data_IF_610433415358
#
_entry.id   IF_610433415358
#
_cell.length_a   1.000
_cell.length_b   1.000
_cell.length_c   1.000
_cell.angle_alpha   90.00
_cell.angle_beta   90.00
_cell.angle_gamma   90.00
#
_symmetry.space_group_name_H-M   'P 1'
#
loop_
_entity.id
_entity.type
_entity.pdbx_description
1 polymer ?
#
# COMPACT_ATOMS: atom_id res chain seq x y z
N UNK A 1 14.29 -22.45 -63.29
CA UNK A 1 15.73 -22.50 -63.75
C UNK A 1 15.48 -21.79 -65.36
N UNK A 2 16.58 -21.25 -65.43
CA UNK A 2 17.41 -20.72 -66.72
C UNK A 2 18.05 -21.68 -67.09
N UNK A 3 18.04 -22.45 -68.57
CA UNK A 3 18.91 -22.98 -69.47
C UNK A 3 19.89 -21.80 -69.64
N UNK A 4 20.98 -21.95 -69.51
CA UNK A 4 22.47 -21.59 -69.81
C UNK A 4 23.37 -22.12 -70.55
N UNK A 5 23.46 -22.21 -71.88
CA UNK A 5 24.15 -22.92 -72.95
C UNK A 5 25.76 -22.54 -72.68
N UNK A 6 26.53 -23.65 -71.85
CA UNK A 6 27.86 -23.74 -71.80
C UNK A 6 28.73 -24.51 -72.74
N UNK A 7 29.98 -24.18 -73.25
CA UNK A 7 30.86 -25.14 -74.63
C UNK A 7 30.94 -26.25 -73.60
N UNK A 8 31.25 -27.41 -74.82
CA UNK A 8 31.89 -28.78 -74.38
C UNK A 8 32.36 -29.08 -73.46
N UNK A 9 33.05 -30.32 -72.46
CA UNK A 9 34.09 -30.67 -71.79
C UNK A 9 33.72 -30.72 -70.16
N UNK A 10 34.57 -30.13 -69.05
CA UNK A 10 34.65 -30.15 -67.87
C UNK A 10 34.38 -29.00 -67.40
N UNK A 11 33.00 -28.61 -66.63
CA UNK A 11 32.65 -27.48 -65.59
C UNK A 11 32.88 -27.68 -63.95
N UNK A 12 32.92 -26.78 -63.48
CA UNK A 12 33.44 -27.21 -61.92
C UNK A 12 31.85 -26.77 -61.42
N UNK A 13 31.89 -26.88 -60.44
CA UNK A 13 30.14 -26.89 -59.22
C UNK A 13 30.82 -26.15 -58.38
N UNK A 14 30.38 -25.13 -57.81
CA UNK A 14 30.33 -24.36 -56.62
C UNK A 14 29.11 -23.80 -56.23
N UNK A 15 28.60 -23.97 -54.84
CA UNK A 15 27.72 -22.77 -54.30
C UNK A 15 28.62 -21.84 -53.46
N UNK A 16 28.12 -20.68 -53.72
CA UNK A 16 28.66 -19.27 -53.03
C UNK A 16 27.84 -18.39 -52.54
N UNK A 17 27.58 -18.08 -50.59
CA UNK A 17 26.57 -17.55 -50.83
C UNK A 17 25.56 -18.45 -49.96
N UNK A 18 24.61 -18.38 -49.29
CA UNK A 18 23.26 -18.97 -48.55
C UNK A 18 22.88 -18.97 -47.23
N UNK A 19 21.51 -18.93 -46.45
CA UNK A 19 21.11 -18.68 -45.32
C UNK A 19 22.31 -18.91 -44.06
N UNK A 20 22.80 -18.70 -43.20
CA UNK A 20 23.39 -19.08 -42.13
C UNK A 20 22.87 -20.52 -41.44
N UNK A 21 23.75 -21.06 -41.25
CA UNK A 21 23.75 -22.47 -40.27
C UNK A 21 22.89 -23.63 -41.58
N UNK A 22 23.55 -23.47 -42.81
CA UNK A 22 23.23 -24.65 -43.85
C UNK A 22 24.58 -25.34 -44.15
N UNK A 23 24.56 -26.13 -44.22
CA UNK A 23 25.89 -27.28 -44.83
C UNK A 23 25.17 -27.70 -46.18
N UNK A 24 26.34 -27.32 -47.41
CA UNK A 24 26.39 -27.82 -48.85
C UNK A 24 26.33 -29.18 -48.49
N UNK A 25 25.61 -30.21 -48.94
CA UNK A 25 25.36 -31.56 -49.50
C UNK A 25 26.22 -31.64 -50.97
N UNK A 26 26.30 -33.18 -51.66
CA UNK A 26 26.80 -33.64 -52.60
C UNK A 26 25.92 -32.85 -54.07
N UNK A 27 27.26 -32.47 -55.11
CA UNK A 27 26.24 -32.65 -56.29
C UNK A 27 25.63 -33.96 -56.78
N UNK A 28 23.85 -33.63 -57.53
CA UNK A 28 23.95 -34.92 -57.94
C UNK A 28 23.72 -34.09 -59.39
N UNK A 29 24.06 -35.02 -60.83
CA UNK A 29 23.73 -34.17 -61.90
C UNK A 29 23.09 -35.41 -62.85
N UNK A 30 22.04 -34.97 -63.82
CA UNK A 30 21.23 -35.79 -64.14
C UNK A 30 21.60 -35.40 -65.63
N UNK A 31 21.66 -36.29 -66.66
CA UNK A 31 22.23 -35.52 -68.30
C UNK A 31 24.12 -36.04 -68.79
N UNK A 32 24.51 -35.78 -67.29
CA UNK A 32 26.11 -35.59 -67.57
C UNK A 32 26.82 -36.34 -66.90
N UNK A 33 28.20 -36.17 -66.63
CA UNK A 33 28.87 -37.03 -65.74
C UNK A 33 29.63 -36.36 -64.72
N UNK A 34 29.02 -36.61 -63.62
CA UNK A 34 29.98 -36.18 -62.61
C UNK A 34 31.54 -36.54 -62.39
N UNK A 35 32.21 -35.94 -62.15
CA UNK A 35 33.62 -36.16 -61.97
C UNK A 35 34.09 -35.88 -60.44
N UNK A 36 34.58 -36.58 -59.37
CA UNK A 36 35.37 -35.68 -57.85
C UNK A 36 34.33 -34.66 -57.58
N UNK A 37 33.05 -35.42 -57.58
CA UNK A 37 32.00 -34.60 -56.88
C UNK A 37 31.87 -33.23 -56.74
N UNK A 38 32.62 -32.75 -57.82
CA UNK A 38 32.47 -31.32 -57.56
C UNK A 38 32.72 -30.54 -59.05
N UNK A 39 32.65 -31.40 -60.25
CA UNK A 39 32.74 -31.12 -61.58
C UNK A 39 31.82 -32.15 -62.19
N UNK A 40 31.52 -31.70 -63.26
CA UNK A 40 30.27 -32.16 -64.41
C UNK A 40 30.75 -32.23 -65.57
N UNK A 41 31.38 -33.22 -66.69
CA UNK A 41 31.32 -33.58 -68.20
C UNK A 41 30.07 -32.89 -69.08
N UNK A 42 30.13 -31.80 -69.74
CA UNK A 42 29.02 -31.76 -70.69
C UNK A 42 29.18 -31.94 -72.26
N UNK A 43 28.61 -33.07 -72.61
CA UNK A 43 29.12 -33.55 -74.39
C UNK A 43 28.48 -32.60 -75.09
N UNK A 44 28.63 -32.68 -76.46
CA UNK A 44 27.65 -32.05 -77.50
C UNK A 44 26.20 -31.98 -77.54
N UNK A 45 25.38 -30.84 -77.11
CA UNK A 45 24.07 -30.99 -77.24
C UNK A 45 23.23 -31.75 -75.75
N UNK A 46 23.92 -32.06 -75.05
CA UNK A 46 23.45 -32.72 -73.91
C UNK A 46 22.87 -31.62 -73.23
N UNK A 47 21.78 -32.16 -72.77
CA UNK A 47 20.82 -30.92 -71.41
C UNK A 47 20.96 -31.38 -69.75
N UNK A 48 22.31 -31.19 -69.35
CA UNK A 48 22.58 -31.48 -67.74
C UNK A 48 22.08 -30.66 -66.73
N UNK A 49 21.31 -31.11 -65.76
CA UNK A 49 21.14 -30.67 -64.55
C UNK A 49 21.64 -30.92 -63.29
N UNK A 50 22.37 -30.13 -63.11
CA UNK A 50 22.85 -30.18 -61.44
C UNK A 50 22.25 -29.94 -60.25
N UNK A 51 22.22 -30.38 -59.36
CA UNK A 51 21.10 -30.05 -57.83
C UNK A 51 22.58 -30.28 -57.15
N UNK A 52 22.08 -29.45 -56.06
CA UNK A 52 22.71 -29.45 -54.63
C UNK A 52 21.64 -29.33 -53.50
N UNK A 53 21.72 -30.49 -52.33
CA UNK A 53 20.79 -30.10 -51.25
C UNK A 53 21.54 -29.62 -50.31
N UNK A 54 20.95 -28.17 -49.60
CA UNK A 54 22.02 -27.89 -48.39
C UNK A 54 20.55 -28.31 -47.08
N UNK A 55 21.33 -28.72 -46.17
CA UNK A 55 21.42 -28.93 -44.89
C UNK A 55 21.31 -28.31 -44.01
N UNK A 56 20.78 -27.66 -43.01
CA UNK A 56 20.04 -26.79 -41.68
C UNK A 56 21.07 -28.01 -40.77
N UNK A 57 22.06 -27.21 -39.88
CA UNK A 57 22.90 -28.02 -39.36
C UNK A 57 23.03 -27.04 -37.74
N UNK A 58 22.41 -26.03 -37.48
CA UNK A 58 22.44 -25.01 -36.37
C UNK A 58 21.61 -26.12 -35.51
N UNK A 59 21.22 -25.28 -34.13
CA UNK A 59 20.32 -25.77 -33.45
C UNK A 59 19.72 -24.69 -33.27
N UNK A 60 18.27 -24.27 -32.00
CA UNK A 60 17.99 -23.38 -31.76
C UNK A 60 18.12 -23.42 -30.26
N UNK A 61 17.72 -22.17 -29.49
CA UNK A 61 18.11 -22.00 -28.02
C UNK A 61 17.02 -21.30 -27.14
N UNK A 62 16.23 -21.45 -26.54
CA UNK A 62 14.96 -20.49 -25.65
C UNK A 62 15.88 -20.56 -24.38
N UNK A 63 15.81 -19.58 -23.93
CA UNK A 63 16.11 -19.34 -22.31
C UNK A 63 14.92 -18.84 -21.22
N UNK A 64 14.05 -19.76 -20.82
CA UNK A 64 12.68 -19.02 -20.10
C UNK A 64 13.25 -18.93 -18.30
N UNK A 65 12.92 -18.04 -17.66
CA UNK A 65 12.57 -17.82 -16.27
C UNK A 65 11.63 -18.22 -16.06
N UNK A 66 11.46 -18.77 -14.60
CA UNK A 66 10.14 -19.14 -14.07
C UNK A 66 10.41 -18.35 -12.30
N UNK A 67 9.38 -17.67 -11.80
CA UNK A 67 9.01 -17.53 -10.12
C UNK A 67 8.30 -18.27 -9.54
N UNK A 68 8.75 -18.76 -8.54
CA UNK A 68 7.48 -19.39 -7.46
C UNK A 68 7.13 -19.00 -6.43
N UNK A 69 6.36 -18.52 -6.00
CA UNK A 69 5.97 -17.66 -4.81
C UNK A 69 6.46 -16.10 -4.77
N UNK A 70 5.83 -15.65 -3.65
CA UNK A 70 6.38 -13.93 -4.06
C UNK A 70 5.80 -13.35 -5.03
N UNK A 71 5.88 -11.84 -5.41
CA UNK A 71 5.19 -10.88 -6.72
C UNK A 71 6.51 -10.65 -7.30
N UNK A 72 7.58 -11.08 -7.52
CA UNK A 72 8.74 -10.79 -8.16
C UNK A 72 8.46 -10.91 -9.97
N UNK A 73 8.44 -10.08 -10.59
CA UNK A 73 8.73 -10.63 -11.71
C UNK A 73 9.95 -10.92 -12.93
N UNK A 74 9.42 -12.14 -13.42
CA UNK A 74 10.53 -13.00 -14.50
C UNK A 74 11.58 -12.08 -14.93
N UNK A 75 11.26 -11.00 -15.40
CA UNK A 75 11.95 -10.24 -16.26
C UNK A 75 12.80 -9.39 -15.51
N UNK A 76 13.33 -9.63 -14.40
CA UNK A 76 14.09 -9.07 -13.25
C UNK A 76 15.64 -9.41 -13.83
N UNK A 77 15.86 -11.11 -13.73
CA UNK A 77 16.85 -11.83 -13.88
C UNK A 77 17.30 -11.63 -15.68
N UNK A 78 18.09 -11.57 -15.93
CA UNK A 78 19.18 -11.49 -16.84
C UNK A 78 19.39 -13.01 -16.80
N UNK A 79 19.07 -13.78 -18.37
CA UNK A 79 19.43 -15.08 -18.64
C UNK A 79 20.56 -14.99 -19.98
N UNK A 80 21.60 -16.23 -19.57
CA UNK A 80 22.52 -15.76 -20.36
C UNK A 80 23.29 -17.50 -21.40
N UNK A 81 23.74 -17.95 -21.81
CA UNK A 81 24.33 -18.81 -22.39
C UNK A 81 25.76 -18.63 -22.50
N UNK A 82 26.86 -18.95 -22.42
CA UNK A 82 28.00 -18.82 -23.11
C UNK A 82 28.62 -20.26 -23.76
N UNK A 83 29.06 -20.62 -24.91
CA UNK A 83 29.92 -21.22 -25.67
C UNK A 83 31.17 -21.65 -24.70
N UNK A 84 31.56 -23.19 -24.98
CA UNK A 84 32.99 -23.76 -24.32
C UNK A 84 34.11 -22.55 -24.49
N UNK A 85 34.17 -21.55 -25.35
CA UNK A 85 35.29 -20.59 -25.18
C UNK A 85 35.38 -19.09 -24.63
N UNK A 86 34.08 -19.57 -23.53
CA UNK A 86 33.54 -18.36 -22.42
C UNK A 86 32.74 -17.08 -23.43
N UNK A 87 32.86 -17.27 -24.78
CA UNK A 87 32.04 -16.37 -25.70
C UNK A 87 30.34 -16.45 -25.38
N UNK A 88 29.66 -15.06 -24.58
CA UNK A 88 27.75 -15.61 -24.98
C UNK A 88 27.41 -15.13 -26.05
N UNK A 89 26.73 -16.09 -26.08
CA UNK A 89 26.13 -15.98 -27.35
C UNK A 89 24.79 -15.22 -27.61
N UNK A 90 23.88 -15.41 -26.65
CA UNK A 90 22.86 -15.14 -26.15
C UNK A 90 22.63 -14.06 -24.62
N UNK A 91 21.70 -13.61 -24.47
CA UNK A 91 22.04 -12.48 -23.18
C UNK A 91 20.85 -11.82 -23.13
N UNK A 92 20.15 -12.29 -22.53
CA UNK A 92 18.38 -10.58 -21.84
C UNK A 92 17.88 -11.45 -21.15
N UNK A 93 16.76 -10.59 -20.72
CA UNK A 93 15.42 -11.44 -20.00
C UNK A 93 14.42 -12.26 -20.38
N UNK A 94 14.07 -13.28 -19.71
CA UNK A 94 12.77 -14.05 -20.84
C UNK A 94 11.63 -13.53 -21.07
N UNK A 95 11.61 -14.01 -22.33
CA UNK A 95 10.43 -13.95 -23.42
C UNK A 95 10.83 -12.53 -24.47
N UNK A 96 12.27 -12.30 -24.29
CA UNK A 96 12.82 -11.14 -25.11
C UNK A 96 13.57 -11.98 -26.63
N UNK A 97 13.37 -11.34 -27.88
CA UNK A 97 14.07 -11.76 -28.65
C UNK A 97 15.77 -12.43 -28.85
N UNK A 98 16.37 -11.65 -28.17
CA UNK A 98 17.54 -12.44 -27.53
C UNK A 98 17.80 -13.15 -26.76
N UNK A 99 17.07 -13.66 -26.28
CA UNK A 99 16.99 -15.22 -25.45
C UNK A 99 15.71 -16.17 -25.98
N UNK A 100 14.68 -15.69 -27.13
CA UNK A 100 13.57 -16.66 -27.44
C UNK A 100 13.60 -17.39 -29.43
N UNK A 101 14.40 -18.17 -29.63
CA UNK A 101 13.92 -19.34 -30.35
C UNK A 101 15.62 -18.92 -31.40
N UNK A 102 16.50 -18.58 -30.22
CA UNK A 102 17.80 -17.95 -31.10
C UNK A 102 18.87 -18.84 -31.65
N UNK A 103 18.92 -19.22 -32.94
CA UNK A 103 19.68 -19.83 -33.43
C UNK A 103 21.49 -19.72 -33.09
N UNK A 104 21.93 -20.98 -32.62
CA UNK A 104 22.99 -21.55 -32.07
C UNK A 104 23.84 -22.65 -32.64
N UNK A 105 25.23 -22.41 -33.15
CA UNK A 105 25.91 -23.48 -33.52
C UNK A 105 25.64 -25.05 -32.63
N UNK A 106 26.05 -25.83 -33.36
CA UNK A 106 25.97 -27.11 -32.54
C UNK A 106 27.01 -27.05 -31.73
N UNK A 107 26.95 -27.70 -30.32
CA UNK A 107 28.37 -27.64 -28.96
C UNK A 107 27.23 -27.29 -28.03
N UNK A 108 28.27 -27.10 -27.04
CA UNK A 108 27.95 -27.28 -25.44
C UNK A 108 27.89 -25.49 -25.08
N UNK A 109 27.01 -25.25 -23.95
CA UNK A 109 26.57 -24.08 -23.79
C UNK A 109 26.25 -23.84 -21.88
N UNK A 110 27.36 -22.93 -21.50
CA UNK A 110 26.94 -23.12 -20.08
C UNK A 110 25.59 -21.90 -19.84
N UNK A 111 25.13 -22.34 -18.89
CA UNK A 111 23.78 -21.06 -19.20
C UNK A 111 23.96 -20.68 -17.62
N UNK A 112 23.61 -19.24 -17.17
CA UNK A 112 23.39 -18.62 -16.23
C UNK A 112 22.41 -17.64 -16.19
N UNK A 113 22.26 -17.31 -14.75
CA UNK A 113 21.38 -16.63 -14.55
C UNK A 113 22.23 -15.46 -13.34
N UNK A 114 21.73 -13.81 -13.39
CA UNK A 114 22.08 -13.25 -13.16
C UNK A 114 20.72 -11.45 -12.40
N UNK A 115 21.40 -10.98 -11.75
CA UNK A 115 20.35 -9.89 -11.73
C UNK A 115 19.31 -10.89 -10.41
N UNK A 116 18.17 -10.00 -10.54
CA UNK A 116 16.61 -10.38 -10.02
C UNK A 116 16.66 -9.44 -8.87
N UNK A 117 15.97 -10.09 -7.94
CA UNK A 117 15.87 -9.54 -6.22
C UNK A 117 16.27 -10.81 -5.15
N UNK A 118 16.87 -10.31 -4.17
CA UNK A 118 17.07 -11.09 -2.97
C UNK A 118 15.76 -12.02 -2.59
N UNK A 119 16.03 -12.68 -1.56
CA UNK A 119 15.20 -14.39 -1.11
C UNK A 119 14.44 -15.05 -2.05
N UNK A 120 14.91 -15.30 -3.47
CA UNK A 120 14.89 -16.11 -3.90
C UNK A 120 16.22 -17.34 -4.62
N UNK A 121 15.72 -18.72 -4.48
CA UNK A 121 16.36 -19.17 -4.72
C UNK A 121 16.07 -20.33 -5.62
N UNK A 122 17.48 -20.20 -6.59
CA UNK A 122 17.35 -21.25 -7.70
C UNK A 122 17.21 -22.77 -7.35
N UNK A 123 15.87 -23.45 -8.23
CA UNK A 123 16.09 -24.57 -8.42
C UNK A 123 16.94 -25.63 -8.97
N UNK A 124 17.74 -24.67 -9.80
CA UNK A 124 18.44 -24.70 -10.99
C UNK A 124 17.83 -25.21 -12.49
N UNK A 125 18.56 -25.48 -13.54
CA UNK A 125 18.00 -25.54 -14.71
C UNK A 125 17.39 -27.11 -15.10
N UNK A 126 16.31 -26.72 -16.01
CA UNK A 126 15.62 -27.96 -16.74
C UNK A 126 15.43 -27.60 -18.13
N UNK A 127 15.54 -28.47 -19.47
CA UNK A 127 16.16 -28.47 -20.72
C UNK A 127 14.68 -29.04 -21.25
N UNK A 128 13.96 -28.93 -22.38
CA UNK A 128 13.21 -29.91 -22.88
C UNK A 128 14.27 -29.81 -24.47
N UNK A 129 14.57 -31.31 -24.54
CA UNK A 129 15.43 -30.80 -25.91
C UNK A 129 17.15 -30.63 -25.22
N UNK A 130 17.98 -31.19 -25.83
CA UNK A 130 19.23 -31.54 -25.73
C UNK A 130 19.90 -32.24 -25.04
N UNK A 131 20.89 -32.29 -24.16
CA UNK A 131 21.69 -32.97 -23.21
C UNK A 131 22.28 -31.89 -22.22
N UNK A 132 21.12 -31.82 -20.86
CA UNK A 132 21.35 -31.01 -19.41
C UNK A 132 22.64 -31.58 -18.82
N UNK A 133 23.43 -31.16 -17.71
CA UNK A 133 24.27 -31.93 -16.74
C UNK A 133 24.69 -30.46 -16.10
N UNK A 134 24.07 -30.25 -14.71
CA UNK A 134 23.90 -29.04 -14.07
C UNK A 134 23.72 -27.90 -14.96
N UNK A 135 24.12 -26.79 -15.06
CA UNK A 135 23.65 -25.42 -15.46
C UNK A 135 24.48 -25.69 -16.95
N UNK A 136 25.21 -26.83 -17.70
CA UNK A 136 25.62 -26.92 -18.94
C UNK A 136 24.25 -28.03 -19.90
N UNK A 137 23.88 -27.11 -21.11
CA UNK A 137 23.37 -27.57 -22.27
C UNK A 137 24.27 -27.99 -23.50
N UNK A 138 23.96 -29.86 -23.74
CA UNK A 138 25.02 -29.78 -25.29
C UNK A 138 23.54 -29.61 -26.19
N UNK A 139 23.83 -29.37 -27.12
CA UNK A 139 22.80 -29.22 -28.55
C UNK A 139 23.36 -29.97 -29.89
N UNK A 140 22.58 -30.97 -30.47
CA UNK A 140 22.70 -31.58 -31.86
C UNK A 140 22.25 -30.87 -33.14
N UNK A 141 22.46 -31.49 -34.22
CA UNK A 141 22.13 -30.54 -35.69
C UNK A 141 20.84 -30.66 -35.44
N UNK A 142 20.02 -29.61 -35.54
CA UNK A 142 18.25 -29.65 -35.96
C UNK A 142 17.70 -29.60 -34.26
N UNK A 143 18.19 -29.73 -33.70
CA UNK A 143 17.66 -29.06 -32.09
C UNK A 143 17.33 -28.04 -32.06
N UNK A 144 15.88 -28.31 -31.10
CA UNK A 144 15.28 -27.06 -30.50
C UNK A 144 14.97 -27.43 -29.08
N UNK A 145 15.56 -26.47 -28.40
CA UNK A 145 15.69 -26.61 -26.92
C UNK A 145 15.25 -25.42 -26.14
N UNK A 146 14.79 -25.56 -24.97
CA UNK A 146 14.12 -24.57 -24.62
C UNK A 146 14.44 -24.90 -22.93
N UNK A 147 15.44 -23.97 -22.28
CA UNK A 147 16.05 -24.50 -21.21
C UNK A 147 15.19 -23.08 -20.16
N UNK A 148 14.65 -23.66 -19.10
CA UNK A 148 13.77 -22.80 -17.85
C UNK A 148 14.75 -23.09 -16.70
N UNK A 149 15.19 -21.47 -16.20
CA UNK A 149 15.59 -21.83 -14.83
C UNK A 149 14.61 -21.27 -14.09
N UNK A 150 13.86 -22.03 -12.48
CA UNK A 150 12.84 -21.72 -11.82
C UNK A 150 13.33 -21.39 -10.14
N UNK A 151 13.31 -19.96 -10.32
CA UNK A 151 13.49 -19.70 -8.67
C UNK A 151 12.54 -19.60 -7.88
N UNK A 152 12.68 -20.11 -6.33
CA UNK A 152 11.17 -20.32 -5.49
C UNK A 152 12.04 -19.29 -4.81
N UNK A 153 10.64 -18.24 -4.40
CA UNK A 153 10.66 -17.20 -2.97
C UNK A 153 10.52 -17.91 -1.67
N UNK A 154 11.93 -17.75 -1.29
CA UNK A 154 12.42 -17.91 0.40
C UNK A 154 11.13 -16.97 1.10
N UNK A 155 9.88 -17.56 1.24
CA UNK A 155 9.43 -16.60 1.91
C UNK A 155 9.39 -16.24 3.30
N UNK A 156 9.14 -15.37 4.20
CA UNK A 156 8.96 -15.00 5.72
C UNK A 156 7.70 -15.83 6.43
N UNK A 157 8.33 -15.62 7.73
CA UNK A 157 7.60 -15.90 8.67
C UNK A 157 7.38 -14.96 9.63
N UNK A 158 5.72 -14.72 9.69
CA UNK A 158 5.63 -13.90 11.29
C UNK A 158 5.25 -13.95 12.20
N UNK A 159 5.43 -14.34 13.03
CA UNK A 159 4.74 -14.36 14.42
C UNK A 159 4.44 -13.17 15.43
N UNK A 160 2.88 -12.85 16.00
CA UNK A 160 2.42 -11.77 16.95
C UNK A 160 2.35 -12.31 18.30
N UNK A 161 2.88 -11.76 19.43
CA UNK A 161 2.89 -12.23 20.33
C UNK A 161 2.15 -11.02 21.32
N UNK A 162 1.35 -11.28 21.83
CA UNK A 162 0.81 -10.59 23.24
C UNK A 162 1.21 -10.42 24.19
N UNK A 163 1.67 -9.86 25.15
CA UNK A 163 1.93 -10.01 26.75
C UNK A 163 1.80 -9.10 27.59
N UNK A 164 1.26 -9.26 28.67
CA UNK A 164 0.94 -8.32 29.84
C UNK A 164 1.91 -8.48 31.03
N UNK A 165 2.11 -6.77 31.26
CA UNK A 165 3.09 -6.28 32.54
C UNK A 165 1.38 -5.53 33.29
N UNK A 166 0.84 -6.85 34.60
CA UNK A 166 -0.56 -6.90 34.99
C UNK A 166 -0.33 -5.50 36.17
N UNK A 167 1.45 -5.40 36.49
CA UNK A 167 1.43 -4.37 37.77
C UNK A 167 1.15 -4.73 39.12
N UNK A 168 0.72 -5.58 39.34
CA UNK A 168 -0.41 -6.17 40.17
C UNK A 168 -2.02 -6.24 40.06
N UNK A 169 -2.63 -6.10 39.13
CA UNK A 169 -3.77 -6.07 38.60
C UNK A 169 -4.43 -7.55 39.23
N UNK A 170 -5.69 -7.91 39.31
CA UNK A 170 -6.06 -8.70 40.28
C UNK A 170 -7.24 -9.36 39.45
N UNK A 171 -7.86 -8.67 38.61
CA UNK A 171 -8.74 -9.35 37.71
C UNK A 171 -8.23 -10.30 36.60
N UNK A 172 -9.44 -11.37 35.59
CA UNK A 172 -8.84 -12.43 35.30
C UNK A 172 -8.18 -12.08 33.50
N UNK A 173 -7.99 -10.66 33.25
CA UNK A 173 -7.34 -10.32 31.72
C UNK A 173 -6.00 -11.38 31.11
N UNK A 174 -6.27 -11.93 29.82
CA UNK A 174 -5.47 -12.55 29.18
C UNK A 174 -5.16 -12.25 28.16
N UNK A 175 -3.56 -12.73 27.89
CA UNK A 175 -3.02 -11.98 26.59
C UNK A 175 -3.58 -12.08 25.60
N UNK A 176 -4.78 -13.33 25.42
CA UNK A 176 -5.55 -13.49 24.08
C UNK A 176 -6.85 -12.98 24.10
N UNK A 177 -6.89 -12.10 25.51
CA UNK A 177 -8.42 -10.92 24.92
C UNK A 177 -8.02 -9.63 23.93
N UNK A 178 -6.87 -9.85 23.87
CA UNK A 178 -6.86 -8.80 22.24
C UNK A 178 -6.07 -9.42 21.43
N UNK A 179 -6.82 -8.74 20.23
CA UNK A 179 -6.77 -9.80 18.97
C UNK A 179 -5.38 -8.61 18.15
N UNK A 180 -4.42 -9.45 17.53
CA UNK A 180 -3.09 -8.60 17.29
C UNK A 180 -3.31 -8.82 15.48
N UNK A 181 -2.70 -7.54 15.05
CA UNK A 181 -2.85 -7.90 13.83
C UNK A 181 -1.64 -7.11 13.13
N UNK A 182 -1.47 -8.09 11.49
CA UNK A 182 -0.09 -7.19 10.53
C UNK A 182 -0.80 -7.47 9.40
N UNK A 183 -0.75 -6.13 8.98
CA UNK A 183 -1.75 -5.99 7.45
C UNK A 183 -0.02 -5.51 6.77
N UNK A 184 -0.68 -5.90 4.86
CA UNK A 184 0.28 -5.30 4.03
C UNK A 184 -0.92 -5.41 2.47
N UNK A 185 0.19 -5.04 1.21
CA UNK A 185 -1.44 -4.62 0.45
C UNK A 185 -1.34 -6.28 -0.06
N UNK A 186 -1.08 -7.20 0.43
CA UNK A 186 -1.95 -8.64 -0.25
C UNK A 186 -2.60 -9.12 0.89
N UNK A 187 -2.72 -8.29 2.18
CA UNK A 187 -3.95 -8.87 2.91
C UNK A 187 -3.68 -8.43 4.71
N UNK A 188 -4.32 -9.33 5.15
CA UNK A 188 -3.96 -9.15 6.81
C UNK A 188 -4.20 -10.21 7.82
N UNK A 189 -3.21 -10.65 8.11
CA UNK A 189 -3.05 -11.83 9.48
C UNK A 189 -3.76 -11.04 10.74
N UNK A 190 -4.67 -11.83 11.17
CA UNK A 190 -5.26 -11.32 12.51
C UNK A 190 -5.33 -12.36 13.85
N UNK A 191 -5.30 -12.45 15.14
CA UNK A 191 -5.91 -13.49 15.79
C UNK A 191 -5.04 -13.14 16.95
N UNK A 192 -5.21 -14.25 18.05
CA UNK A 192 -4.98 -13.82 19.72
C UNK A 192 -3.28 -14.66 19.79
N UNK A 193 -2.37 -14.00 20.99
CA UNK A 193 -1.44 -14.07 20.80
C UNK A 193 -1.18 -16.16 21.00
N UNK A 194 -0.62 -16.70 20.27
CA UNK A 194 -0.66 -18.30 20.09
C UNK A 194 -1.64 -18.88 19.28
N UNK A 195 -2.20 -17.87 18.71
CA UNK A 195 -3.39 -18.80 17.78
C UNK A 195 -2.76 -19.11 16.22
N UNK A 196 -2.91 -19.87 15.53
CA UNK A 196 -2.55 -20.85 14.44
C UNK A 196 -2.40 -19.03 13.21
N UNK A 197 -3.44 -18.34 13.54
CA UNK A 197 -3.55 -17.16 12.61
C UNK A 197 -3.16 -16.17 12.91
N UNK A 198 -1.76 -16.19 13.46
CA UNK A 198 -0.88 -14.68 13.99
C UNK A 198 0.64 -15.96 14.53
N UNK A 199 0.73 -17.15 14.45
CA UNK A 199 1.92 -18.04 14.88
C UNK A 199 2.61 -18.44 14.03
N UNK A 200 3.70 -17.86 13.19
CA UNK A 200 4.74 -18.47 12.09
C UNK A 200 4.13 -18.73 10.60
N UNK A 201 3.15 -17.30 10.81
CA UNK A 201 2.78 -17.22 9.33
C UNK A 201 3.52 -17.08 8.09
N UNK A 202 3.32 -18.08 7.38
CA UNK A 202 3.95 -17.50 5.95
C UNK A 202 3.27 -16.02 5.23
N UNK A 203 4.19 -15.00 5.16
CA UNK A 203 3.43 -13.73 4.92
C UNK A 203 4.57 -13.21 3.30
N UNK A 204 4.35 -12.75 2.82
CA UNK A 204 5.01 -11.73 1.52
C UNK A 204 6.28 -11.08 2.08
N UNK A 205 7.52 -10.78 1.58
CA UNK A 205 8.42 -9.76 2.18
C UNK A 205 8.07 -8.41 1.50
N UNK A 206 8.60 -7.11 2.64
CA UNK A 206 8.05 -5.78 2.73
C UNK A 206 7.22 -5.17 4.14
N UNK A 207 6.58 -4.34 3.95
CA UNK A 207 6.32 -3.22 5.08
C UNK A 207 5.21 -3.87 5.82
N UNK A 208 4.83 -4.25 6.80
CA UNK A 208 3.80 -5.24 7.35
C UNK A 208 3.15 -3.79 8.24
N UNK A 209 2.36 -3.07 8.50
CA UNK A 209 1.60 -2.27 9.86
C UNK A 209 1.32 -3.24 10.98
N UNK A 210 1.70 -3.18 11.83
CA UNK A 210 1.53 -3.57 12.90
C UNK A 210 0.37 -2.99 14.14
N UNK A 211 -0.89 -3.61 14.76
CA UNK A 211 -1.74 -3.21 15.24
C UNK A 211 -2.48 -4.11 16.59
N UNK A 212 -3.15 -3.77 17.35
CA UNK A 212 -3.52 -4.08 18.29
C UNK A 212 -5.46 -3.60 18.38
N UNK A 213 -6.15 -4.76 19.13
CA UNK A 213 -7.64 -4.12 19.24
C UNK A 213 -8.01 -5.08 20.31
N UNK A 214 -9.11 -5.06 21.14
CA UNK A 214 -9.91 -5.13 21.88
C UNK A 214 -8.97 -5.27 23.41
N UNK A 215 -9.72 -6.33 24.19
CA UNK A 215 -8.82 -6.89 25.58
C UNK A 215 -9.90 -5.80 26.64
N UNK A 216 -9.44 -5.75 28.02
CA UNK A 216 -10.55 -4.76 28.81
C UNK A 216 -10.11 -3.60 29.29
N UNK A 217 -10.85 -2.48 29.37
CA UNK A 217 -10.45 -1.33 29.73
C UNK A 217 -9.28 -1.22 30.56
N UNK A 218 -8.56 -0.05 30.74
CA UNK A 218 -7.19 -0.06 31.87
C UNK A 218 -6.39 -0.30 31.27
N UNK A 219 -6.07 -0.59 30.19
CA UNK A 219 -4.81 -1.28 30.02
C UNK A 219 -3.98 -0.17 28.64
N UNK A 220 -2.67 -0.48 28.67
CA UNK A 220 -2.09 0.65 27.72
C UNK A 220 -1.22 -0.44 26.93
N UNK A 221 -0.97 0.37 25.29
CA UNK A 221 -0.28 -0.73 24.77
C UNK A 221 1.24 -0.33 24.91
N UNK A 222 2.46 -0.65 25.00
CA UNK A 222 3.89 -0.16 24.55
C UNK A 222 3.89 -0.60 23.15
N UNK A 223 5.22 0.18 23.21
CA UNK A 223 5.94 0.08 21.43
C UNK A 223 5.99 -1.28 21.38
N UNK A 224 5.89 -1.55 20.16
CA UNK A 224 5.74 -2.92 19.26
C UNK A 224 7.46 -3.09 19.19
N UNK A 225 8.19 -4.50 19.43
CA UNK A 225 9.62 -4.81 19.24
C UNK A 225 9.13 -5.88 18.39
N UNK A 226 9.95 -6.53 17.37
CA UNK A 226 10.28 -7.66 16.63
C UNK A 226 11.84 -7.76 16.79
N UNK A 227 11.80 -9.20 17.50
CA UNK A 227 13.32 -9.91 16.84
C UNK A 227 13.08 -10.28 15.39
N UNK A 228 14.37 -10.89 15.16
CA UNK A 228 14.87 -10.74 13.68
C UNK A 228 14.57 -9.57 12.75
N UNK A 229 13.47 -8.60 13.37
CA UNK A 229 13.07 -7.30 11.90
C UNK A 229 13.26 -6.20 12.79
N UNK A 230 13.28 -5.35 12.02
CA UNK A 230 13.28 -3.58 11.82
C UNK A 230 11.75 -3.16 12.13
N UNK A 231 11.43 -2.52 13.59
CA UNK A 231 10.42 -1.53 13.66
C UNK A 231 10.25 -0.51 13.32
N UNK A 232 9.39 0.50 12.84
CA UNK A 232 9.74 1.79 12.73
C UNK A 232 8.26 2.71 13.07
N UNK A 233 8.29 3.75 13.05
CA UNK A 233 6.97 4.52 12.98
C UNK A 233 6.98 5.24 11.82
N UNK A 234 6.10 5.22 11.26
CA UNK A 234 5.38 6.22 10.00
C UNK A 234 4.13 6.39 10.13
N UNK A 235 3.94 7.90 9.18
CA UNK A 235 2.53 8.45 8.99
C UNK A 235 1.38 7.15 8.40
N UNK A 236 0.04 7.12 8.61
CA UNK A 236 -1.04 6.11 8.92
C UNK A 236 -1.19 7.15 7.05
N UNK A 237 -1.48 5.93 6.11
CA UNK A 237 -1.97 6.27 4.77
C UNK A 237 -3.75 6.67 4.93
N UNK A 238 -4.03 5.67 6.32
CA UNK A 238 -5.33 6.86 6.59
C UNK A 238 -5.73 8.10 7.00
N UNK A 239 -4.52 8.21 7.39
CA UNK A 239 -4.77 9.62 8.34
C UNK A 239 -2.90 9.94 8.61
N UNK A 240 -2.51 11.03 7.53
CA UNK A 240 -0.80 11.50 7.82
C UNK A 240 -0.31 11.71 9.40
N UNK A 241 -1.58 12.35 10.17
CA UNK A 241 -1.30 13.05 11.63
C UNK A 241 -0.77 11.75 12.47
N UNK A 242 -1.48 10.50 12.08
CA UNK A 242 -1.23 9.54 13.40
C UNK A 242 -0.49 8.67 12.89
N UNK A 243 0.83 8.57 13.53
CA UNK A 243 1.92 7.62 13.42
C UNK A 243 1.85 6.00 13.60
N UNK A 244 1.82 4.88 12.83
CA UNK A 244 1.42 3.57 13.71
C UNK A 244 2.71 2.96 12.80
N UNK A 245 3.09 1.83 14.05
CA UNK A 245 4.04 0.83 13.84
C UNK A 245 4.38 0.13 12.58
N UNK A 246 5.11 -0.06 12.06
CA UNK A 246 5.72 -0.85 11.03
C UNK A 246 6.63 -1.69 10.98
N UNK A 247 6.78 -2.71 10.66
CA UNK A 247 7.51 -3.90 10.70
C UNK A 247 8.44 -4.00 9.15
N UNK A 248 9.45 -3.94 9.11
CA UNK A 248 10.26 -4.30 7.64
C UNK A 248 10.46 -5.82 7.45
N UNK A 249 10.03 -6.41 6.79
CA UNK A 249 9.96 -7.88 7.02
C UNK A 249 10.63 -8.28 5.38
N UNK A 250 12.10 -8.84 5.26
CA UNK A 250 12.54 -9.14 4.46
C UNK A 250 12.15 -10.92 4.10
N UNK A 251 12.46 -11.47 2.89
CA UNK A 251 12.27 -12.53 2.35
C UNK A 251 13.59 -13.79 3.03
N UNK A 252 12.64 -15.10 3.41
CA UNK A 252 13.85 -15.68 4.17
C UNK A 252 13.66 -15.37 6.11
N UNK A 253 13.40 -13.66 6.10
CA UNK A 253 13.00 -13.92 8.00
C UNK A 253 12.49 -14.56 8.60
N UNK A 254 12.48 -14.89 9.77
CA UNK A 254 11.78 -15.67 10.72
C UNK A 254 11.38 -14.61 12.14
N UNK A 255 10.33 -13.63 11.87
CA UNK A 255 9.86 -12.56 12.71
C UNK A 255 8.95 -12.96 13.80
N UNK A 256 9.62 -12.44 15.18
CA UNK A 256 8.56 -12.47 16.32
C UNK A 256 8.74 -11.13 16.35
N UNK A 257 7.20 -10.74 16.45
CA UNK A 257 6.98 -9.39 17.12
C UNK A 257 6.25 -9.44 18.39
N UNK A 258 6.20 -8.48 19.30
CA UNK A 258 5.65 -8.59 20.65
C UNK A 258 5.43 -7.15 20.69
N UNK A 259 4.27 -7.13 21.78
CA UNK A 259 3.54 -5.85 22.12
C UNK A 259 3.24 -5.91 23.51
N UNK A 260 3.56 -5.61 24.62
CA UNK A 260 3.44 -5.52 25.78
C UNK A 260 1.70 -4.33 26.45
N UNK A 261 1.14 -4.92 26.31
CA UNK A 261 0.31 -4.00 27.80
C UNK A 261 0.49 -3.44 28.72
N UNK A 262 0.50 -2.50 29.39
CA UNK A 262 0.77 -2.17 30.86
C UNK A 262 -0.75 -2.10 31.64
N UNK A 263 -1.11 -2.20 32.70
CA UNK A 263 -2.38 -2.00 33.16
C UNK A 263 -1.73 -0.80 34.18
N UNK A 264 -3.36 -0.26 33.71
CA UNK A 264 -2.83 1.56 34.23
C UNK A 264 -3.49 1.41 36.21
N UNK A 265 -2.50 1.19 36.70
CA UNK A 265 -2.62 0.72 38.28
C UNK A 265 -3.24 1.77 39.19
N UNK A 266 -3.34 3.35 38.19
CA UNK A 266 -4.13 4.46 38.94
C UNK A 266 -5.27 4.73 38.68
N UNK A 267 -6.28 5.19 39.56
CA UNK A 267 -7.49 5.57 39.38
C UNK A 267 -7.80 7.12 39.41
N UNK A 268 -8.46 7.30 38.54
CA UNK A 268 -9.08 9.02 38.96
C UNK A 268 -10.32 8.96 39.33
N UNK A 269 -11.14 9.81 40.80
CA UNK A 269 -11.87 10.75 40.31
C UNK A 269 -12.64 11.67 40.50
N UNK A 270 -13.59 12.37 40.39
CA UNK A 270 -13.76 13.78 40.09
C UNK A 270 -14.81 13.83 41.10
N UNK A 271 -15.04 14.51 41.55
CA UNK A 271 -15.99 14.87 42.65
C UNK A 271 -17.00 16.08 42.71
N UNK A 272 -18.24 16.19 42.69
CA UNK A 272 -18.85 18.06 43.15
C UNK A 272 -19.56 17.70 44.45
N UNK A 273 -18.76 19.22 45.06
CA UNK A 273 -19.50 19.39 46.25
C UNK A 273 -20.59 20.62 45.93
N UNK A 274 -21.49 20.86 46.58
CA UNK A 274 -22.36 22.03 46.31
C UNK A 274 -22.84 22.65 47.86
N UNK A 275 -21.93 23.63 48.24
CA UNK A 275 -22.45 24.44 49.23
C UNK A 275 -24.09 25.13 49.46
N UNK A 276 -24.61 24.79 50.51
CA UNK A 276 -26.08 24.74 50.47
C UNK A 276 -27.10 23.80 49.99
N UNK A 277 -26.97 22.74 49.74
CA UNK A 277 -27.41 21.23 49.18
C UNK A 277 -28.67 21.82 48.43
N UNK A 278 -28.61 23.49 47.61
CA UNK A 278 -29.74 23.74 46.73
C UNK A 278 -30.20 22.93 45.48
N UNK A 279 -28.62 22.81 44.93
CA UNK A 279 -29.13 22.23 43.46
C UNK A 279 -27.62 21.02 43.41
N UNK A 280 -28.58 20.07 43.17
CA UNK A 280 -27.83 18.53 43.04
C UNK A 280 -26.44 18.67 42.30
N UNK A 281 -25.21 18.03 42.33
CA UNK A 281 -24.05 17.94 42.20
C UNK A 281 -23.84 17.14 40.75
N UNK A 282 -25.57 16.59 40.10
CA UNK A 282 -25.18 15.81 38.65
C UNK A 282 -25.62 17.33 37.90
N UNK A 283 -25.80 18.32 38.18
CA UNK A 283 -26.00 19.64 37.01
C UNK A 283 -24.53 20.10 36.38
N UNK A 284 -23.94 19.68 37.57
CA UNK A 284 -22.57 19.81 36.27
C UNK A 284 -21.54 18.64 35.63
N UNK A 285 -21.49 18.87 34.92
CA UNK A 285 -20.22 17.77 34.17
C UNK A 285 -19.12 18.14 33.79
N UNK A 286 -18.54 17.31 35.18
CA UNK A 286 -16.91 17.59 35.25
C UNK A 286 -16.11 16.65 34.49
N UNK A 287 -14.95 17.01 34.20
CA UNK A 287 -13.96 16.34 32.95
C UNK A 287 -12.20 16.35 33.45
N UNK A 288 -11.93 15.50 32.77
CA UNK A 288 -10.20 15.65 33.44
C UNK A 288 -9.83 15.52 31.95
N UNK A 289 -9.01 16.46 31.17
CA UNK A 289 -8.18 15.85 30.00
C UNK A 289 -6.78 16.24 30.04
N UNK A 290 -6.23 14.94 29.31
CA UNK A 290 -5.00 14.36 30.04
C UNK A 290 -4.75 12.72 29.10
N UNK A 291 -3.61 12.02 29.46
CA UNK A 291 -3.64 10.71 28.53
C UNK A 291 -4.46 9.88 28.86
N UNK A 292 -5.36 9.94 29.68
CA UNK A 292 -6.99 9.17 29.75
C UNK A 292 -7.99 9.66 30.19
N UNK A 293 -8.43 10.65 28.97
CA UNK A 293 -9.50 11.69 29.24
C UNK A 293 -10.89 11.02 29.31
N UNK A 294 -11.70 12.03 30.69
CA UNK A 294 -12.67 10.97 31.37
C UNK A 294 -13.68 12.80 31.45
N UNK A 295 -15.03 12.33 31.15
CA UNK A 295 -16.31 13.02 31.56
C UNK A 295 -17.20 12.71 31.93
N UNK A 296 -18.29 13.29 32.62
CA UNK A 296 -19.38 12.50 33.25
C UNK A 296 -19.99 13.68 34.46
N UNK A 297 -20.63 13.01 35.15
CA UNK A 297 -21.75 13.66 36.24
C UNK A 297 -20.85 12.75 37.54
N UNK A 298 -21.18 14.01 38.80
CA UNK A 298 -21.31 13.85 40.43
C UNK A 298 -22.01 11.94 40.22
N UNK A 299 -20.21 11.08 41.19
CA UNK A 299 -21.00 9.91 41.15
C UNK A 299 -21.27 8.87 40.13
N UNK A 300 -20.77 9.96 38.72
CA UNK A 300 -21.06 8.27 37.93
C UNK A 300 -20.34 7.61 37.42
N UNK A 301 -19.97 6.37 37.06
CA UNK A 301 -19.00 5.12 36.87
C UNK A 301 -18.00 5.97 35.50
N UNK A 302 -18.42 7.13 34.86
CA UNK A 302 -17.73 7.82 34.21
C UNK A 302 -16.41 8.28 34.65
N UNK A 303 -16.72 9.09 36.01
CA UNK A 303 -15.68 10.07 36.86
C UNK A 303 -15.51 9.45 38.10
N UNK A 304 -16.27 7.97 38.59
CA UNK A 304 -15.90 7.25 39.68
C UNK A 304 -14.93 6.55 39.35
N UNK A 305 -13.30 6.12 40.40
CA UNK A 305 -12.47 5.41 40.01
C UNK A 305 -11.78 4.67 39.17
N UNK A 306 -11.98 5.91 37.93
CA UNK A 306 -11.38 5.44 36.34
C UNK A 306 -9.98 5.08 36.55
N UNK A 307 -9.80 4.26 35.65
CA UNK A 307 -8.67 3.63 35.85
C UNK A 307 -7.97 4.73 34.48
N UNK A 308 -6.86 5.14 35.43
CA UNK A 308 -6.07 6.09 34.41
C UNK A 308 -4.64 6.12 34.48
N UNK A 309 -3.85 6.55 33.18
CA UNK A 309 -2.30 6.56 33.36
C UNK A 309 -1.61 7.42 34.01
N UNK A 310 -0.40 6.96 34.72
CA UNK A 310 0.18 8.21 35.28
C UNK A 310 0.75 9.31 34.35
N UNK A 311 0.57 10.95 34.88
CA UNK A 311 0.71 11.69 33.97
C UNK A 311 -0.17 12.44 34.61
N UNK A 312 -0.65 14.01 33.86
CA UNK A 312 -0.65 15.12 33.90
C UNK A 312 -1.89 15.72 33.47
N UNK A 313 -2.93 15.92 34.42
CA UNK A 313 -4.84 16.09 34.33
C UNK A 313 -5.51 17.36 34.45
N UNK A 314 -5.85 18.13 33.20
CA UNK A 314 -6.08 18.69 33.22
C UNK A 314 -7.45 18.97 33.77
N UNK A 315 -8.19 19.14 35.02
CA UNK A 315 -9.22 19.38 35.34
C UNK A 315 -10.41 20.57 35.03
N UNK A 316 -12.02 20.48 34.53
CA UNK A 316 -12.83 21.39 34.38
C UNK A 316 -14.25 20.98 34.71
N UNK A 317 -14.61 22.02 34.70
CA UNK A 317 -15.94 22.07 35.47
C UNK A 317 -16.66 22.56 34.30
N UNK A 318 -18.24 22.19 33.59
CA UNK A 318 -19.09 22.81 32.78
C UNK A 318 -20.54 22.99 33.30
N UNK A 319 -22.00 23.65 33.15
CA UNK A 319 -22.95 23.54 33.10
C UNK A 319 -23.56 24.29 34.82
N UNK A 320 -24.12 23.64 35.43
CA UNK A 320 -24.79 24.36 36.84
C UNK A 320 -25.86 25.24 36.60
N UNK A 321 -26.28 26.12 37.43
CA UNK A 321 -27.33 26.70 37.80
C UNK A 321 -26.22 28.71 38.04
N UNK A 322 -26.42 29.75 37.43
CA UNK A 322 -25.73 30.63 37.20
C UNK A 322 -25.36 31.51 38.37
N UNK A 323 -26.43 30.97 39.58
CA UNK A 323 -26.02 31.49 41.37
C UNK A 323 -25.05 31.21 41.67
N UNK A 324 -24.70 29.97 41.55
CA UNK A 324 -23.02 29.07 41.70
C UNK A 324 -21.70 29.79 41.02
N UNK A 325 -20.88 30.69 42.43
CA UNK A 325 -19.68 30.37 41.50
C UNK A 325 -18.17 29.40 41.80
N UNK A 326 -17.67 28.99 40.61
CA UNK A 326 -16.75 28.07 40.88
C UNK A 326 -15.31 28.13 42.15
N UNK A 327 -15.64 27.04 43.14
CA UNK A 327 -14.13 27.29 43.61
C UNK A 327 -12.94 26.41 43.51
N UNK A 328 -12.14 26.61 44.09
CA UNK A 328 -10.41 25.76 43.91
C UNK A 328 -10.91 24.21 43.87
N UNK A 329 -9.93 23.34 42.71
CA UNK A 329 -9.65 21.95 42.80
C UNK A 329 -9.37 21.61 44.13
N UNK A 330 -9.52 20.43 44.72
CA UNK A 330 -8.45 19.68 46.02
C UNK A 330 -8.68 18.37 45.43
N UNK A 331 -7.17 18.09 45.24
CA UNK A 331 -7.14 16.55 45.11
C UNK A 331 -6.40 15.46 46.38
N UNK A 332 -7.20 14.73 46.69
CA UNK A 332 -6.26 13.81 47.16
C UNK A 332 -5.33 12.64 46.54
N UNK A 333 -4.50 12.06 47.05
CA UNK A 333 -3.66 11.19 46.57
C UNK A 333 -2.76 11.51 44.91
N UNK A 334 -3.00 12.46 44.93
CA UNK A 334 -2.74 13.12 44.11
C UNK A 334 -2.02 14.96 43.86
N UNK A 335 -0.75 15.37 43.22
CA UNK A 335 -0.37 16.21 43.42
C UNK A 335 -0.74 17.38 42.02
N UNK A 336 -1.24 18.82 42.66
CA UNK A 336 -1.75 19.98 41.96
C UNK A 336 -0.72 20.44 41.76
N UNK A 337 -0.59 20.59 40.39
CA UNK A 337 0.82 21.35 39.57
C UNK A 337 0.23 23.05 39.34
N UNK A 338 -1.22 22.80 39.12
CA UNK A 338 -1.77 24.35 39.55
C UNK A 338 -3.01 24.38 39.85
N UNK A 339 -3.43 25.48 39.33
CA UNK A 339 -4.79 25.83 39.86
C UNK A 339 -5.89 24.55 39.46
N UNK A 340 -5.80 24.50 38.69
CA UNK A 340 -7.06 22.58 37.77
C UNK A 340 -6.30 22.05 36.96
N UNK A 341 -4.52 21.72 37.30
CA UNK A 341 -4.16 20.77 36.89
C UNK A 341 -3.37 19.93 38.03
N UNK A 342 -3.57 18.28 37.59
CA UNK A 342 -3.18 16.81 38.85
C UNK A 342 -2.46 16.58 38.18
N UNK A 343 -1.13 15.86 38.81
CA UNK A 343 -0.58 15.36 38.78
C UNK A 343 -0.64 14.10 39.25
N UNK A 344 -0.94 12.39 38.77
CA UNK A 344 -1.40 11.60 38.83
C UNK A 344 -0.70 10.29 38.66
N UNK A 345 0.56 10.19 39.37
CA UNK A 345 1.46 9.46 39.59
C UNK A 345 1.66 7.72 39.64
N UNK A 346 2.24 7.18 38.88
CA UNK A 346 2.16 5.58 38.41
C UNK A 346 1.45 4.70 40.02
N UNK A 347 0.18 3.90 39.87
CA UNK A 347 -0.99 3.40 40.67
C UNK A 347 -1.02 4.15 41.81
N UNK A 348 -1.30 5.18 41.93
CA UNK A 348 -1.79 6.28 42.65
C UNK A 348 -3.54 6.20 42.73
N UNK A 349 -4.38 6.16 43.23
CA UNK A 349 -6.05 6.22 43.45
C UNK A 349 -5.94 7.92 44.09
N UNK A 350 -6.48 8.48 43.34
CA UNK A 350 -6.48 10.12 43.35
C UNK A 350 -7.97 10.46 42.98
N UNK A 351 -8.24 11.37 43.95
CA UNK A 351 -10.21 12.07 44.13
C UNK A 351 -9.54 13.49 44.46
N UNK A 352 -10.42 13.81 43.07
CA UNK A 352 -9.83 15.17 43.34
C UNK A 352 -11.54 16.03 43.20
N UNK A 353 -11.82 16.78 44.05
CA UNK A 353 -13.02 17.71 44.43
C UNK A 353 -13.21 18.78 43.71
N UNK A 354 -14.38 19.54 43.22
CA UNK A 354 -13.93 20.88 43.35
C UNK A 354 -15.89 21.05 43.98
N UNK A 355 -15.86 22.01 44.97
CA UNK A 355 -17.01 22.73 45.83
C UNK A 355 -17.51 24.32 45.30
N UNK A 356 -18.34 24.14 44.52
CA UNK A 356 -19.13 25.65 44.57
C UNK A 356 -20.09 26.26 45.36
N UNK A 357 -19.97 27.57 45.90
CA UNK A 357 -20.81 28.51 46.46
C UNK A 357 -21.69 29.25 46.01
N UNK A 358 -22.93 29.04 46.53
CA UNK A 358 -23.82 30.17 45.62
C UNK A 358 -23.55 31.50 46.11
N UNK A 359 -23.88 32.48 44.99
CA UNK A 359 -23.34 34.06 44.77
C UNK A 359 -24.08 34.86 45.28
N UNK A 360 -23.66 35.06 46.93
CA UNK A 360 -24.54 36.11 47.88
C UNK A 360 -24.92 37.53 47.16
N UNK A 361 -26.24 37.47 46.07
CA UNK A 361 -26.62 38.74 45.44
C UNK A 361 -26.82 39.75 47.03
N UNK A 362 -25.76 40.71 46.80
CA UNK A 362 -26.46 41.78 47.56
C UNK A 362 -27.84 42.42 47.48
N UNK A 363 -28.73 43.00 48.96
CA UNK A 363 -29.60 42.83 48.80
C UNK A 363 -30.34 44.17 48.29
N UNK A 364 -31.36 44.06 47.10
CA UNK A 364 -31.97 44.96 46.34
C UNK A 364 -32.27 45.90 47.01
N UNK A 365 -31.54 47.76 47.32
CA UNK A 365 -31.89 48.42 47.81
C UNK A 365 -33.71 48.90 47.57
N UNK A 366 -34.32 48.70 48.94
CA UNK A 366 -35.87 49.06 48.56
C UNK A 366 -36.02 50.53 48.29
N UNK A 367 -37.07 50.63 47.43
CA UNK A 367 -37.58 51.51 46.59
C UNK A 367 -37.74 52.92 48.14
N UNK A 368 -37.31 53.91 48.46
CA UNK A 368 -38.03 54.66 49.45
C UNK A 368 -39.82 55.03 49.14
N UNK A 369 -40.84 54.70 49.88
CA UNK A 369 -41.71 55.64 49.54
C UNK A 369 -42.14 56.90 49.60
N UNK A 370 -42.43 57.99 48.35
CA UNK A 370 -42.54 58.94 47.90
C UNK A 370 -43.85 59.32 48.71
N UNK A 371 -43.97 60.24 49.33
CA UNK A 371 -45.03 60.94 50.38
C UNK A 371 -46.29 61.50 49.67
N UNK A 372 -47.78 61.15 49.93
CA UNK A 372 -49.04 61.58 49.00
C UNK A 372 -49.70 62.86 49.88
N UNK A 373 -49.41 64.32 49.84
CA UNK A 373 -50.03 64.94 50.03
C UNK A 373 -50.27 66.17 48.54
N UNK A 374 -51.45 66.22 47.74
CA UNK A 374 -52.14 67.54 47.20
C UNK A 374 -53.09 66.97 46.43
N UNK A 375 -54.25 67.71 46.68
CA UNK A 375 -55.36 67.01 46.01
C UNK A 375 -55.78 67.51 44.97
N UNK A 376 -57.25 66.91 43.87
CA UNK A 376 -57.37 67.11 42.78
C UNK A 376 -58.44 67.88 42.24
N UNK A 377 -58.23 68.08 40.78
CA UNK A 377 -59.78 68.90 40.24
C UNK A 377 -59.61 68.82 38.98
N UNK A 378 -60.88 68.31 38.27
CA UNK A 378 -61.60 67.53 37.40
C UNK A 378 -61.53 67.91 35.95
N UNK A 379 -61.79 66.67 35.58
CA UNK A 379 -62.52 66.58 34.43
C UNK A 379 -62.26 67.18 32.57
N UNK A 380 -62.79 66.64 31.97
CA UNK A 380 -64.01 65.48 31.96
C UNK A 380 -63.15 64.03 30.52
N UNK A 381 -64.63 63.44 30.67
CA UNK A 381 -64.37 62.30 29.52
C UNK A 381 -65.83 62.55 29.18
N UNK A 382 -66.16 61.34 27.58
CA UNK A 382 -65.34 60.23 26.97
C UNK A 382 -65.84 60.53 25.40
N UNK A 383 -65.31 59.80 24.69
CA UNK A 383 -65.68 59.61 23.48
C UNK A 383 -65.06 59.14 22.39
N UNK A 384 -65.13 57.45 22.11
CA UNK A 384 -65.70 56.62 21.48
C UNK A 384 -65.11 56.27 19.95
N UNK A 385 -65.49 55.57 19.03
CA UNK A 385 -64.24 54.49 18.88
C UNK A 385 -63.78 54.26 17.10
N UNK A 386 -62.66 53.64 16.87
CA UNK A 386 -63.12 52.74 15.64
C UNK A 386 -61.81 52.74 14.55
N UNK A 387 -62.09 51.57 13.82
CA UNK A 387 -61.89 51.52 12.68
C UNK A 387 -60.71 51.87 11.54
N UNK A 388 -59.91 51.49 11.31
CA UNK A 388 -59.70 50.73 10.07
C UNK A 388 -58.26 51.44 9.25
N UNK A 389 -57.34 50.62 8.56
CA UNK A 389 -56.26 51.13 8.11
C UNK A 389 -55.87 51.79 6.79
N UNK A 390 -54.39 51.82 6.44
CA UNK A 390 -53.94 52.07 5.28
C UNK A 390 -53.33 53.67 4.85
N UNK A 391 -52.72 53.78 3.50
CA UNK A 391 -51.65 54.22 3.32
C UNK A 391 -50.97 56.04 3.86
N UNK A 392 -50.00 56.20 3.98
CA UNK A 392 -48.88 56.09 3.07
C UNK A 392 -47.81 57.30 2.59
N UNK A 393 -47.18 57.47 2.22
CA UNK A 393 -45.71 58.57 2.50
C UNK A 393 -45.54 59.39 3.16
N UNK A 394 -44.53 60.51 3.77
CA UNK A 394 -43.40 59.51 3.03
C UNK A 394 -41.87 61.13 3.31
N UNK A 395 -40.51 60.35 3.11
CA UNK A 395 -39.48 61.58 2.75
C UNK A 395 -39.54 62.44 4.35
N UNK A 396 -37.63 62.96 4.05
CA UNK A 396 -36.86 62.57 3.52
C UNK A 396 -35.49 62.61 4.38
N UNK A 397 -34.90 62.12 3.56
CA UNK A 397 -33.27 62.38 4.25
C UNK A 397 -32.72 61.93 5.41
N UNK A 398 -31.46 61.24 5.73
CA UNK A 398 -30.26 60.76 5.13
C UNK A 398 -30.06 59.49 5.81
N UNK A 399 -28.35 58.88 5.61
CA UNK A 399 -27.62 58.70 4.53
C UNK A 399 -26.95 57.12 3.87
N UNK A 400 -26.34 57.43 3.03
CA UNK A 400 -25.20 56.34 2.55
C UNK A 400 -25.72 54.71 2.06
N UNK A 401 -25.58 54.79 0.82
CA UNK A 401 -25.32 53.16 -0.37
C UNK A 401 -23.96 53.05 0.25
N UNK A 402 -23.43 51.77 -0.50
CA UNK A 402 -23.79 50.49 -0.79
C UNK A 402 -22.94 50.27 -1.44
N UNK A 403 -22.76 48.46 -1.51
CA UNK A 403 -22.01 47.92 -2.55
C UNK A 403 -21.24 46.62 -2.06
N UNK A 404 -20.51 45.70 -2.59
CA UNK A 404 -22.20 44.37 -3.57
C UNK A 404 -21.26 43.49 -3.89
N UNK A 405 -21.83 42.27 -4.38
CA UNK A 405 -21.38 41.02 -4.99
C UNK A 405 -21.76 39.97 -4.37
N UNK A 406 -22.58 39.25 -4.21
CA UNK A 406 -23.28 38.39 -5.66
C UNK A 406 -22.21 37.62 -5.70
N UNK A 407 -22.43 36.02 -5.41
CA UNK A 407 -21.78 35.38 -5.75
C UNK A 407 -21.83 34.44 -7.37
N UNK A 408 -20.96 34.47 -8.23
CA UNK A 408 -20.50 34.06 -9.51
C UNK A 408 -20.84 32.37 -9.65
N UNK A 409 -21.05 32.12 -9.89
CA UNK A 409 -21.15 30.37 -10.59
C UNK A 409 -20.78 30.41 -12.34
N UNK A 410 -19.55 30.26 -12.44
CA UNK A 410 -18.96 29.60 -13.94
C UNK A 410 -17.82 28.89 -13.77
N UNK A 411 -17.46 27.76 -14.03
CA UNK A 411 -16.10 27.10 -14.23
C UNK A 411 -16.44 26.46 -15.72
N UNK A 412 -15.77 26.86 -16.69
CA UNK A 412 -16.09 26.73 -18.10
C UNK A 412 -14.96 25.72 -18.60
N UNK A 413 -15.04 24.53 -19.36
CA UNK A 413 -14.15 23.46 -19.83
C UNK A 413 -13.58 23.91 -21.16
N UNK A 414 -12.61 23.92 -20.84
CA UNK A 414 -11.54 24.21 -22.21
C UNK A 414 -10.14 23.03 -21.62
N UNK A 415 -9.58 22.63 -22.39
CA UNK A 415 -9.90 21.56 -23.98
C UNK A 415 -8.30 21.09 -23.83
N UNK A 416 -8.48 20.09 -24.71
CA UNK A 416 -7.05 19.60 -24.99
C UNK A 416 -7.73 18.46 -26.39
N UNK A 417 -7.42 19.40 -27.77
CA UNK A 417 -7.06 18.23 -29.24
C UNK A 417 -6.24 17.39 -28.92
N UNK A 418 -6.56 16.01 -29.33
CA UNK A 418 -5.66 15.76 -29.79
C UNK A 418 -6.09 14.05 -30.90
N UNK A 419 -5.69 14.57 -32.28
CA UNK A 419 -6.37 13.53 -33.13
C UNK A 419 -5.36 12.87 -34.53
N UNK A 420 -5.17 11.41 -34.44
CA UNK A 420 -4.34 10.91 -34.66
C UNK A 420 -4.92 9.58 -35.00
N UNK A 421 -4.86 9.75 -36.85
CA UNK A 421 -5.82 8.76 -37.43
C UNK A 421 -4.06 8.12 -37.95
N UNK A 422 -4.39 7.19 -37.75
CA UNK A 422 -3.24 5.90 -38.72
C UNK A 422 -3.27 4.93 -39.47
N UNK A 423 -4.08 5.32 -40.68
CA UNK A 423 -4.36 4.47 -41.61
C UNK A 423 -2.87 4.36 -42.41
N UNK A 424 -1.86 3.14 -42.61
CA UNK A 424 -0.84 2.78 -43.16
C UNK A 424 -0.85 1.54 -43.90
N UNK A 425 -1.57 0.57 -44.91
CA UNK A 425 -1.00 -0.17 -45.53
C UNK A 425 0.32 -0.08 -46.28
N UNK A 426 1.79 -1.13 -45.89
CA UNK A 426 2.75 -1.17 -46.25
C UNK A 426 3.10 -2.61 -46.42
N UNK A 427 2.33 -3.69 -47.58
CA UNK A 427 3.07 -4.92 -47.48
C UNK A 427 3.01 -5.01 -48.92
N UNK A 428 4.21 -5.23 -49.94
CA UNK A 428 4.24 -5.22 -51.12
C UNK A 428 4.81 -6.32 -51.61
N UNK A 429 3.20 -7.33 -51.98
CA UNK A 429 3.70 -8.92 -52.57
C UNK A 429 3.49 -8.45 -53.99
N UNK A 430 4.84 -8.60 -54.68
CA UNK A 430 5.05 -8.94 -56.12
C UNK A 430 4.55 -10.21 -56.39
N UNK A 431 3.56 -10.69 -57.18
CA UNK A 431 3.40 -12.14 -57.34
C UNK A 431 3.52 -12.05 -59.25
N UNK A 432 4.41 -11.96 -59.23
CA UNK A 432 4.94 -12.11 -60.76
C UNK A 432 4.35 -13.71 -61.58
N UNK A 433 3.48 -13.82 -61.86
CA UNK A 433 2.46 -14.61 -62.49
C UNK A 433 2.69 -14.37 -64.01
N UNK A 434 3.49 -14.91 -64.67
CA UNK A 434 3.66 -14.62 -66.42
C UNK A 434 2.92 -15.99 -66.78
N UNK A 435 2.11 -15.78 -67.67
CA UNK A 435 1.29 -16.80 -68.70
C UNK A 435 1.54 -16.98 -69.56
N UNK A 436 1.92 -18.38 -70.05
CA UNK A 436 2.17 -19.14 -70.96
C UNK A 436 1.48 -18.15 -72.39
N UNK A 437 2.03 -18.04 -73.21
CA UNK A 437 1.27 -17.78 -74.47
C UNK A 437 2.38 -18.89 -75.31
N UNK A 438 1.58 -19.38 -76.51
CA UNK A 438 1.87 -20.74 -77.27
C UNK A 438 2.29 -20.20 -78.35
N UNK A 439 3.63 -20.82 -79.28
CA UNK A 439 4.36 -20.00 -80.66
C UNK A 439 5.31 -20.98 -80.71
#
# INVERSE_FOLDING_TARGET
MTQVDVGEGVHALSESGGPAGYEQGAWECVGGVLQAGTSVVVGPDEDVVCTVTNTYVDATLTLVKEVVGGSADPAAWTLAAASEGGTTVLEGATGSDAVTSVPVPTGTYALTESGGYGGYASEGWACDGGTLDGSTVTLGAGDDVTCVVTNRAELPHLTLVKELDDRGYTGDAQATDWTLTASAGSGTIAGATGSPEVSHVTVDPGLHVLGETGGPDGWTASRWTCDGARVVRLPSLADPGTLVSVVVVRAGDDVTCAVTNHWLAGTLTLHKEVVDDAAPADDWTLTAAGPSPLAGFDGSPDVTAVPVAAGTYDLAETGGAVEHEQGPWACDGGELVDADTVRVDDGADVVCTVTNTVVETPPTPTPTPTDPTSPPTDGPSPDDPGTGPDDGAGRDDTADDAGGGAMAATGASVGALLAVALVALTTGGVLLALRRRAG
#
